data_IF_499900579121
#
_entry.id   IF_499900579121
#
_cell.length_a   1.000
_cell.length_b   1.000
_cell.length_c   1.000
_cell.angle_alpha   90.00
_cell.angle_beta   90.00
_cell.angle_gamma   90.00
#
_symmetry.space_group_name_H-M   'P 1'
#
loop_
_entity.id
_entity.type
_entity.pdbx_description
1 polymer ?
#
# COMPACT_ATOMS: atom_id res chain seq x y z
N UNK A 1 15.44 -17.59 23.96
CA UNK A 1 15.78 -15.82 24.01
C UNK A 1 14.51 -15.08 24.43
N UNK A 2 14.75 -14.77 25.47
CA UNK A 2 13.41 -13.96 25.48
C UNK A 2 13.04 -12.71 25.32
N UNK A 3 12.05 -12.65 24.14
CA UNK A 3 11.86 -11.50 23.21
C UNK A 3 11.40 -10.02 24.06
N UNK A 4 12.17 -9.50 24.42
CA UNK A 4 11.82 -7.95 25.32
C UNK A 4 10.51 -7.72 25.13
N UNK A 5 9.59 -7.86 24.03
CA UNK A 5 8.27 -6.86 23.23
C UNK A 5 8.70 -5.47 22.76
N UNK A 6 10.09 -5.74 22.43
CA UNK A 6 10.70 -5.34 21.07
C UNK A 6 10.24 -5.82 20.04
N UNK A 7 9.56 -5.43 18.88
CA UNK A 7 9.21 -5.95 17.87
C UNK A 7 10.74 -5.62 16.58
N UNK A 8 11.17 -6.11 15.69
CA UNK A 8 12.16 -6.17 14.63
C UNK A 8 11.76 -4.74 13.82
N UNK A 9 12.66 -3.74 13.86
CA UNK A 9 12.41 -2.31 12.75
C UNK A 9 13.37 -2.45 12.21
N UNK A 10 13.17 -1.91 10.41
CA UNK A 10 14.05 -2.02 9.98
C UNK A 10 14.42 0.10 10.09
N UNK A 11 15.76 0.02 9.64
CA UNK A 11 16.33 1.33 10.01
C UNK A 11 15.52 2.46 9.80
N UNK A 12 14.94 2.15 8.53
CA UNK A 12 13.93 3.52 8.03
C UNK A 12 12.98 3.76 8.67
N UNK A 13 12.43 2.89 8.93
CA UNK A 13 11.05 3.09 10.49
C UNK A 13 12.02 3.81 11.85
N UNK A 14 13.24 4.33 11.77
CA UNK A 14 13.58 4.57 12.94
C UNK A 14 14.61 6.21 12.33
N UNK A 15 14.81 6.77 13.56
CA UNK A 15 14.15 7.06 14.91
C UNK A 15 12.56 7.64 14.78
N UNK A 16 11.79 7.40 15.92
CA UNK A 16 10.30 7.71 16.21
C UNK A 16 10.47 9.26 16.44
N UNK A 17 9.55 10.11 15.35
CA UNK A 17 9.47 11.43 15.68
C UNK A 17 7.97 11.86 15.54
N UNK A 18 7.79 13.06 15.82
CA UNK A 18 6.17 13.64 15.90
C UNK A 18 6.14 13.94 14.58
N UNK A 19 4.67 13.93 14.35
CA UNK A 19 4.28 14.06 12.90
C UNK A 19 2.94 14.92 13.04
N UNK A 20 2.24 16.38 12.36
CA UNK A 20 1.18 16.78 13.09
C UNK A 20 0.82 16.69 11.95
N UNK A 21 -1.01 15.93 12.32
CA UNK A 21 -1.90 15.66 11.18
C UNK A 21 -2.74 16.72 11.11
N UNK A 22 -3.41 16.55 10.43
CA UNK A 22 -5.02 17.60 10.06
C UNK A 22 -5.85 16.92 10.36
N UNK A 23 -7.08 17.18 11.02
CA UNK A 23 -8.45 15.93 10.59
C UNK A 23 -8.38 15.42 9.13
N UNK A 24 -8.73 13.94 8.81
CA UNK A 24 -9.05 13.39 8.14
C UNK A 24 -9.80 12.28 8.19
N UNK A 25 -10.22 11.56 6.90
CA UNK A 25 -10.95 10.33 6.74
C UNK A 25 -10.40 9.73 6.11
N UNK A 26 -10.41 7.83 6.23
CA UNK A 26 -9.65 7.24 5.61
C UNK A 26 -10.63 6.16 5.60
N UNK A 27 -10.60 5.72 4.14
CA UNK A 27 -11.89 3.88 3.78
C UNK A 27 -10.95 2.83 5.53
N UNK A 28 -11.89 2.38 5.85
CA UNK A 28 -11.51 1.30 7.20
C UNK A 28 -11.33 0.09 6.46
N UNK A 29 -11.59 -0.14 5.06
CA UNK A 29 -10.94 -1.30 4.25
C UNK A 29 -10.39 -0.88 2.98
N UNK A 30 -8.86 -1.78 1.88
CA UNK A 30 -9.15 -1.28 1.12
C UNK A 30 -9.40 -1.08 -0.18
N UNK A 31 -9.55 -0.73 -0.90
CA UNK A 31 -9.84 -0.34 -2.58
C UNK A 31 -10.35 -2.32 -2.88
N UNK A 32 -11.54 -2.46 -3.25
CA UNK A 32 -11.97 -3.13 -3.47
C UNK A 32 -11.90 -3.47 -5.07
N UNK A 33 -11.90 -4.85 -5.82
CA UNK A 33 -12.45 -4.88 -7.29
C UNK A 33 -13.75 -4.16 -7.77
N UNK A 34 -14.75 -4.67 -6.69
CA UNK A 34 -16.06 -3.83 -6.64
C UNK A 34 -15.78 -1.98 -6.76
N UNK A 35 -14.84 -2.01 -6.50
CA UNK A 35 -15.05 -0.34 -6.42
C UNK A 35 -13.90 0.53 -7.50
N UNK A 36 -12.72 -0.38 -7.84
CA UNK A 36 -11.82 -0.18 -9.02
C UNK A 36 -12.50 -0.48 -10.38
N UNK A 37 -13.08 -1.71 -10.21
CA UNK A 37 -14.20 -1.68 -11.72
C UNK A 37 -14.66 -0.51 -12.33
N UNK A 38 -15.12 -0.13 -11.85
CA UNK A 38 -16.37 1.15 -12.83
C UNK A 38 -15.03 1.81 -13.09
N UNK A 39 -13.50 2.22 -13.09
CA UNK A 39 -13.19 3.05 -13.73
C UNK A 39 -12.46 2.85 -14.65
N UNK A 40 -11.96 1.50 -14.51
CA UNK A 40 -11.89 0.24 -15.97
C UNK A 40 -13.01 0.47 -17.11
N UNK A 41 -13.88 0.38 -16.43
CA UNK A 41 -15.06 0.11 -17.30
C UNK A 41 -15.51 1.59 -18.37
N UNK A 42 -15.42 2.75 -17.53
CA UNK A 42 -15.44 3.99 -17.71
C UNK A 42 -14.41 4.52 -18.65
N UNK A 43 -13.40 3.22 -19.01
CA UNK A 43 -12.36 3.71 -19.59
C UNK A 43 -10.83 5.18 -18.61
N UNK A 44 -11.63 5.09 -17.24
CA UNK A 44 -11.05 6.13 -16.98
C UNK A 44 -9.25 5.56 -16.16
N UNK A 45 -9.28 4.76 -16.43
CA UNK A 45 -7.94 3.73 -15.80
C UNK A 45 -7.49 2.73 -17.71
N UNK A 46 -6.35 2.47 -18.12
CA UNK A 46 -6.17 1.58 -18.59
C UNK A 46 -6.04 0.32 -17.60
N UNK A 47 -6.54 -0.72 -18.05
CA UNK A 47 -6.92 -1.88 -17.75
C UNK A 47 -5.52 -2.11 -16.75
N UNK A 48 -5.19 -3.40 -15.62
CA UNK A 48 -4.33 -3.04 -15.31
C UNK A 48 -3.70 -4.81 -15.97
N UNK A 49 -2.25 -4.55 -15.53
CA UNK A 49 -1.53 -5.89 -16.58
C UNK A 49 -2.21 -7.42 -16.12
N UNK A 50 -2.41 -7.47 -14.49
CA UNK A 50 -3.01 -8.75 -14.30
C UNK A 50 -4.41 -8.41 -13.82
N UNK A 51 -5.11 -7.76 -14.96
CA UNK A 51 -6.74 -8.39 -14.90
C UNK A 51 -7.00 -8.15 -16.30
N UNK A 52 -8.38 -8.95 -16.76
CA UNK A 52 -8.64 -8.71 -17.96
C UNK A 52 -10.09 -9.06 -17.77
N UNK A 53 -10.96 -9.23 -19.08
CA UNK A 53 -12.46 -9.69 -19.18
C UNK A 53 -12.55 -10.56 -20.44
N UNK A 54 -12.90 -11.85 -19.89
CA UNK A 54 -12.89 -12.58 -21.07
C UNK A 54 -14.65 -13.38 -21.04
N UNK A 55 -14.72 -13.50 -22.18
CA UNK A 55 -16.68 -13.47 -21.96
C UNK A 55 -17.43 -12.90 -21.14
N UNK A 56 -17.28 -11.08 -20.80
CA UNK A 56 -18.01 -10.93 -19.76
C UNK A 56 -17.79 -11.33 -18.85
N UNK A 57 -16.81 -11.79 -18.21
CA UNK A 57 -16.38 -12.21 -16.93
C UNK A 57 -14.87 -11.52 -16.45
N UNK A 58 -15.15 -10.61 -15.41
CA UNK A 58 -13.39 -10.21 -14.82
C UNK A 58 -12.64 -11.08 -14.33
N UNK A 59 -11.20 -11.10 -14.32
CA UNK A 59 -10.50 -12.68 -14.12
C UNK A 59 -9.24 -11.59 -14.08
N UNK A 60 -8.79 -12.04 -12.34
CA UNK A 60 -7.58 -11.41 -11.97
C UNK A 60 -6.30 -12.67 -11.75
N UNK A 61 -5.37 -12.20 -12.27
CA UNK A 61 -4.17 -13.16 -12.11
C UNK A 61 -3.50 -13.49 -10.58
N UNK A 62 -3.25 -14.95 -10.14
CA UNK A 62 -2.95 -14.98 -8.92
C UNK A 62 -2.32 -16.31 -8.90
N UNK A 63 -1.15 -16.08 -8.58
CA UNK A 63 0.05 -17.50 -8.28
C UNK A 63 -0.02 -18.04 -9.69
N UNK A 64 0.06 -17.27 -10.59
CA UNK A 64 0.08 -17.39 -12.74
C UNK A 64 -1.13 -18.23 -13.29
N UNK A 65 -1.81 -18.40 -12.30
CA UNK A 65 -3.15 -18.40 -12.87
C UNK A 65 -4.42 -17.52 -12.95
N UNK A 66 -4.95 -17.71 -13.58
CA UNK A 66 -6.47 -16.43 -14.16
C UNK A 66 -7.18 -17.02 -13.23
N UNK A 67 -8.14 -16.54 -12.49
CA UNK A 67 -9.00 -16.70 -11.88
C UNK A 67 -10.26 -15.44 -11.59
N UNK A 68 -11.66 -16.00 -11.49
CA UNK A 68 -12.96 -14.82 -11.89
C UNK A 68 -12.58 -13.81 -10.21
N UNK A 69 -12.62 -12.75 -10.63
CA UNK A 69 -12.72 -11.43 -9.45
C UNK A 69 -13.97 -11.92 -9.09
N UNK A 70 -13.54 -12.21 -7.61
CA UNK A 70 -14.63 -11.87 -6.53
C UNK A 70 -14.49 -10.22 -6.23
N UNK A 71 -15.93 -9.41 -6.37
CA UNK A 71 -15.64 -8.25 -6.67
C UNK A 71 -15.11 -7.54 -4.94
N UNK A 72 -15.72 -8.64 -3.91
CA UNK A 72 -15.27 -7.90 -2.24
C UNK A 72 -13.85 -8.02 -1.96
N UNK A 73 -12.81 -8.57 -2.80
CA UNK A 73 -11.50 -9.01 -2.65
C UNK A 73 -11.07 -7.38 -2.87
N UNK A 74 -9.81 -7.33 -1.97
CA UNK A 74 -9.01 -5.93 -2.17
C UNK A 74 -8.42 -6.14 -3.61
N UNK A 75 -8.62 -5.01 -4.68
CA UNK A 75 -7.77 -5.06 -5.60
C UNK A 75 -6.29 -4.97 -5.26
N UNK A 76 -5.57 -5.94 -6.27
CA UNK A 76 -4.03 -5.83 -6.01
C UNK A 76 -3.72 -6.32 -7.38
N UNK A 77 -2.24 -6.02 -7.67
CA UNK A 77 -1.58 -6.15 -8.69
C UNK A 77 -1.73 -4.56 -9.81
N UNK A 78 -2.00 -3.61 -8.40
CA UNK A 78 -2.28 -2.38 -8.66
C UNK A 78 -0.79 -1.04 -8.56
N UNK A 79 -0.70 -0.58 -9.85
CA UNK A 79 0.57 0.61 -9.41
C UNK A 79 0.08 1.76 -8.81
N UNK A 80 1.46 2.40 -7.60
CA UNK A 80 0.99 3.99 -7.56
C UNK A 80 -0.15 4.16 -8.48
N UNK A 81 0.89 4.48 -9.52
CA UNK A 81 0.36 5.28 -10.77
C UNK A 81 -1.10 5.49 -11.09
N UNK A 82 -1.83 4.19 -10.78
CA UNK A 82 -3.33 3.64 -11.19
C UNK A 82 -3.70 3.82 -9.55
N UNK A 83 -3.11 3.51 -8.67
CA UNK A 83 -4.06 3.98 -7.51
C UNK A 83 -4.26 5.28 -7.65
N UNK A 84 -3.10 6.36 -8.03
CA UNK A 84 -3.63 8.05 -8.06
C UNK A 84 -4.54 8.48 -9.25
N UNK A 85 -4.91 7.67 -9.79
CA UNK A 85 -5.36 7.72 -11.00
C UNK A 85 -7.15 7.71 -10.57
N UNK A 86 -6.70 6.39 -9.78
CA UNK A 86 -8.18 5.95 -9.78
C UNK A 86 -8.77 7.06 -8.48
N UNK A 87 -8.17 7.44 -7.82
CA UNK A 87 -8.16 8.66 -6.78
C UNK A 87 -8.76 9.91 -6.99
N UNK A 88 -8.03 10.26 -8.36
CA UNK A 88 -8.55 11.56 -9.37
C UNK A 88 -10.17 10.84 -9.69
N UNK A 89 -10.32 9.79 -10.50
CA UNK A 89 -11.39 9.76 -10.84
C UNK A 89 -12.89 9.55 -9.39
N UNK A 90 -12.07 9.07 -8.69
CA UNK A 90 -12.82 8.78 -7.39
C UNK A 90 -13.40 10.19 -6.77
N UNK A 91 -12.55 11.39 -7.16
CA UNK A 91 -12.43 12.48 -6.24
C UNK A 91 -12.16 12.25 -4.74
N UNK A 92 -11.20 11.66 -4.75
CA UNK A 92 -10.21 11.08 -3.62
C UNK A 92 -8.62 11.43 -3.63
N UNK A 93 -7.90 10.89 -2.52
CA UNK A 93 -6.62 10.75 -2.42
C UNK A 93 -6.21 9.64 -2.05
N UNK A 94 -4.56 9.41 -2.34
CA UNK A 94 -3.89 8.54 -1.34
C UNK A 94 -3.68 9.22 -0.21
N UNK A 95 -3.53 8.00 1.24
CA UNK A 95 -3.65 8.60 2.63
C UNK A 95 -1.85 8.88 2.55
N UNK A 96 -0.85 10.05 3.32
CA UNK A 96 0.31 10.01 3.33
C UNK A 96 0.62 8.68 4.62
N UNK A 97 1.99 8.44 4.38
CA UNK A 97 2.06 6.90 5.28
C UNK A 97 1.61 7.08 6.95
N UNK A 98 1.69 8.37 7.19
CA UNK A 98 1.87 8.78 8.54
C UNK A 98 -0.19 9.14 9.03
N UNK A 99 -0.75 9.19 8.21
CA UNK A 99 -2.07 9.43 8.00
C UNK A 99 -2.57 7.82 8.52
N UNK A 100 -2.22 6.91 7.70
CA UNK A 100 -2.25 5.32 7.61
C UNK A 100 -1.93 4.68 9.08
N UNK A 101 -0.53 4.93 9.27
CA UNK A 101 -0.12 4.65 10.37
C UNK A 101 -1.21 4.72 11.50
N UNK A 102 -1.22 5.83 11.89
CA UNK A 102 -2.10 6.99 12.82
C UNK A 102 -3.28 5.60 12.43
N UNK A 103 -4.14 5.78 11.81
CA UNK A 103 -5.55 5.07 11.66
C UNK A 103 -5.26 3.74 11.96
N UNK A 104 -4.27 2.86 11.41
CA UNK A 104 -3.87 1.44 12.00
C UNK A 104 -3.67 1.38 13.14
N UNK A 105 -3.55 2.16 14.08
CA UNK A 105 -3.51 2.08 15.99
C UNK A 105 -4.84 2.69 16.01
N UNK A 106 -5.78 3.81 15.50
CA UNK A 106 -6.26 3.97 16.20
C UNK A 106 -7.50 3.96 16.26
N UNK A 107 -8.06 3.61 15.11
CA UNK A 107 -9.20 3.30 14.55
C UNK A 107 -9.51 1.54 14.39
N UNK A 108 -11.44 1.31 15.30
CA UNK A 108 -11.10 -0.01 15.77
C UNK A 108 -11.40 -1.04 14.74
N UNK A 109 -11.87 -0.17 13.58
CA UNK A 109 -12.66 -1.03 12.47
C UNK A 109 -11.40 -0.79 11.32
N UNK A 110 -10.38 -0.97 11.37
CA UNK A 110 -9.36 -0.39 10.35
C UNK A 110 -8.56 -2.27 10.00
N UNK A 111 -9.42 -2.68 9.17
CA UNK A 111 -8.54 -3.80 8.45
C UNK A 111 -7.64 -3.67 6.97
N UNK A 112 -6.45 -4.38 7.18
CA UNK A 112 -5.04 -4.43 7.17
C UNK A 112 -4.17 -5.26 6.58
N UNK A 113 -3.68 -5.55 5.94
CA UNK A 113 -2.58 -6.87 5.37
C UNK A 113 -3.23 -7.73 4.13
N UNK A 114 -4.42 -7.67 3.75
CA UNK A 114 -5.02 -8.26 2.25
C UNK A 114 -3.85 -8.01 1.36
N UNK A 115 -3.11 -6.60 1.12
CA UNK A 115 -2.12 -6.01 0.17
C UNK A 115 -1.67 -4.90 0.52
N UNK A 116 -0.19 -4.72 0.13
CA UNK A 116 0.42 -3.72 0.44
C UNK A 116 0.23 -2.63 -0.04
N UNK A 117 -0.43 -1.61 1.09
CA UNK A 117 -1.32 -0.28 0.32
C UNK A 117 -0.25 1.32 0.53
N UNK A 118 -0.34 1.47 -1.04
CA UNK A 118 0.20 2.34 -1.65
C UNK A 118 -0.08 3.69 -0.91
N UNK A 119 0.91 4.66 -0.52
CA UNK A 119 0.46 6.37 -0.11
C UNK A 119 1.14 7.06 -0.65
N UNK A 120 0.56 8.35 -0.77
CA UNK A 120 0.98 9.49 -1.01
C UNK A 120 2.64 9.91 -0.72
N UNK A 121 3.16 9.20 0.31
CA UNK A 121 4.43 9.44 0.93
C UNK A 121 5.77 9.33 -0.41
N UNK A 122 6.60 9.69 -0.35
CA UNK A 122 8.11 9.28 -0.87
C UNK A 122 8.72 8.46 0.30
N UNK A 123 9.57 7.65 -0.11
CA UNK A 123 10.50 6.74 0.53
C UNK A 123 11.62 7.55 0.78
N UNK A 124 11.61 8.41 1.82
CA UNK A 124 12.72 9.57 2.14
C UNK A 124 13.21 8.74 3.48
N UNK A 125 14.53 9.09 3.81
CA UNK A 125 15.11 9.03 5.10
C UNK A 125 14.34 9.84 6.45
N UNK A 126 13.79 9.04 7.66
CA UNK A 126 13.28 10.56 8.38
C UNK A 126 14.33 11.32 9.18
N UNK A 127 13.97 12.46 9.92
CA UNK A 127 15.17 12.94 10.32
C UNK A 127 15.98 12.16 11.57
N UNK A 128 17.28 12.15 11.40
CA UNK A 128 17.91 11.09 12.39
C UNK A 128 18.26 10.27 11.96
N UNK A 129 18.06 9.65 10.46
CA UNK A 129 17.94 8.37 10.33
C UNK A 129 19.61 8.13 10.22
N UNK A 130 19.47 6.56 10.91
CA UNK A 130 21.05 5.78 10.80
C UNK A 130 21.25 4.64 10.43
N UNK A 131 21.98 4.26 9.38
CA UNK A 131 21.27 2.84 8.80
C UNK A 131 22.01 2.14 9.87
N UNK A 132 21.41 0.73 9.65
CA UNK A 132 21.66 -0.36 10.37
C UNK A 132 23.27 -0.83 9.62
N UNK A 133 23.65 -2.13 10.29
CA UNK A 133 24.57 -2.70 9.61
C UNK A 133 24.37 -3.32 7.76
N UNK A 134 23.21 -3.74 7.49
CA UNK A 134 22.84 -3.59 6.27
C UNK A 134 22.86 -2.37 5.53
N UNK A 135 23.99 -1.51 5.41
CA UNK A 135 23.55 0.08 4.86
C UNK A 135 23.08 0.81 3.55
N UNK A 136 22.90 -0.14 2.60
CA UNK A 136 21.89 -0.25 1.37
C UNK A 136 21.45 -0.66 1.22
N UNK A 137 20.67 -1.73 2.82
CA UNK A 137 19.53 -1.31 2.54
C UNK A 137 17.78 -0.39 2.40
N UNK A 138 18.29 0.72 2.79
CA UNK A 138 17.48 1.59 2.81
C UNK A 138 17.73 2.37 2.21
N UNK A 139 19.14 3.08 2.18
CA UNK A 139 19.46 4.23 1.31
C UNK A 139 19.51 4.16 -0.15
N UNK A 140 19.72 2.96 -0.89
CA UNK A 140 19.29 2.90 -2.29
C UNK A 140 17.89 3.62 -2.52
N UNK A 141 17.06 2.66 -2.00
CA UNK A 141 15.14 3.43 -2.13
C UNK A 141 14.93 4.99 -1.97
N UNK A 142 16.17 5.54 -0.90
CA UNK A 142 15.64 6.72 -1.32
C UNK A 142 16.39 7.90 -2.13
N UNK A 143 17.22 7.33 -3.23
CA UNK A 143 17.70 8.15 -4.49
C UNK A 143 16.82 7.65 -5.36
N UNK A 144 15.86 6.60 -5.48
CA UNK A 144 15.55 6.55 -6.68
C UNK A 144 13.43 7.18 -6.94
N UNK A 145 13.24 7.67 -6.22
CA UNK A 145 11.97 8.49 -6.35
C UNK A 145 10.86 7.57 -6.03
N UNK A 146 11.14 6.64 -5.06
CA UNK A 146 10.24 5.69 -4.56
C UNK A 146 9.61 6.17 -3.70
N UNK A 147 8.14 5.57 -3.39
CA UNK A 147 7.04 5.95 -2.95
C UNK A 147 6.71 4.62 -1.82
N UNK A 148 5.89 5.16 -0.62
CA UNK A 148 5.73 3.90 0.45
C UNK A 148 4.61 3.28 0.44
N UNK A 149 5.34 2.01 0.59
CA UNK A 149 3.57 1.08 1.26
C UNK A 149 3.69 0.94 2.20
N UNK A 150 2.37 1.08 2.92
CA UNK A 150 1.89 0.40 4.02
C UNK A 150 1.44 -0.86 4.74
N UNK A 151 1.13 -1.47 5.73
CA UNK A 151 0.78 -2.66 6.04
C UNK A 151 1.39 -3.77 5.80
N UNK A 152 0.77 -4.85 5.21
CA UNK A 152 1.25 -5.93 4.72
C UNK A 152 0.58 -6.92 3.63
N UNK A 153 0.71 -7.96 3.15
CA UNK A 153 -0.02 -8.64 2.20
C UNK A 153 0.10 -10.03 2.86
N UNK A 154 -1.01 -10.87 2.11
CA UNK A 154 -1.06 -12.44 2.24
C UNK A 154 -0.19 -13.06 1.81
N UNK A 155 1.31 -12.30 1.29
CA UNK A 155 2.80 -13.32 1.24
C UNK A 155 3.31 -12.05 2.12
N UNK A 156 3.33 -11.83 2.72
CA UNK A 156 4.15 -11.21 4.12
C UNK A 156 4.09 -12.03 4.94
N UNK A 157 5.36 -12.22 6.13
CA UNK A 157 5.09 -13.43 6.94
C UNK A 157 5.12 -12.47 8.18
N UNK A 158 4.51 -13.26 9.07
CA UNK A 158 3.59 -12.69 10.10
C UNK A 158 4.59 -11.69 11.14
N UNK A 159 5.60 -12.42 11.38
CA UNK A 159 6.98 -11.30 12.38
C UNK A 159 7.39 -10.42 11.77
N UNK A 160 7.15 -10.05 10.20
CA UNK A 160 7.20 -9.19 9.71
C UNK A 160 6.21 -7.86 9.33
N UNK A 161 4.75 -8.31 9.50
CA UNK A 161 3.68 -7.58 9.27
C UNK A 161 3.54 -6.79 10.85
N UNK A 162 3.88 -5.57 10.38
CA UNK A 162 3.42 -4.69 11.45
C UNK A 162 3.46 -3.03 10.86
N UNK A 163 2.41 -2.58 11.26
CA UNK A 163 1.98 -1.02 11.10
C UNK A 163 2.87 0.07 10.77
N UNK A 164 4.05 0.00 11.18
CA UNK A 164 5.56 0.61 10.94
C UNK A 164 6.11 0.24 10.16
N UNK A 165 6.14 -1.10 9.45
CA UNK A 165 6.58 -1.06 8.38
C UNK A 165 6.61 -0.49 7.09
N UNK A 166 8.06 0.05 6.43
CA UNK A 166 7.56 0.94 5.22
C UNK A 166 8.29 -0.02 4.20
N UNK A 167 7.71 -0.76 3.43
CA UNK A 167 7.83 -1.17 2.33
C UNK A 167 7.57 -0.23 0.98
N UNK A 168 8.70 -0.13 0.27
CA UNK A 168 9.47 0.88 -1.28
C UNK A 168 9.29 0.63 -2.49
N UNK A 169 8.67 0.93 -3.86
CA UNK A 169 8.86 0.43 -4.71
C UNK A 169 8.58 1.80 -5.53
N UNK A 170 9.27 2.02 -6.94
CA UNK A 170 8.77 2.64 -7.98
C UNK A 170 7.43 2.91 -8.22
N UNK A 171 6.87 3.73 -8.80
CA UNK A 171 5.48 4.04 -8.93
C UNK A 171 4.44 3.10 -10.05
N UNK A 172 5.25 2.78 -10.82
CA UNK A 172 5.15 1.75 -12.15
C UNK A 172 4.89 0.55 -11.74
N UNK A 173 5.39 0.14 -10.62
CA UNK A 173 5.36 -1.26 -9.91
C UNK A 173 4.53 -1.97 -10.00
N UNK A 174 3.80 -2.92 -10.57
CA UNK A 174 2.76 -3.54 -10.48
C UNK A 174 2.71 -5.17 -10.60
N UNK A 175 3.72 -5.96 -9.81
CA UNK A 175 3.86 -7.09 -10.29
C UNK A 175 3.46 -7.78 -8.42
N UNK A 176 4.34 -6.40 -7.08
CA UNK A 176 4.19 -7.00 -6.16
C UNK A 176 2.31 -7.03 -6.11
N UNK A 177 1.99 -7.51 -4.48
CA UNK A 177 0.65 -7.47 -3.97
C UNK A 177 0.26 -6.55 -3.22
N UNK A 178 0.31 -5.47 -4.26
CA UNK A 178 -0.46 -3.84 -3.55
C UNK A 178 -1.31 -3.98 -4.59
N UNK A 179 -2.01 -3.05 -3.82
CA UNK A 179 -3.17 -2.30 -3.34
C UNK A 179 -3.31 -1.03 -2.80
N UNK A 180 -4.40 -0.21 -2.65
CA UNK A 180 -3.83 0.70 -2.14
C UNK A 180 -5.74 1.24 -1.12
N UNK A 181 -5.41 2.18 -0.11
CA UNK A 181 -6.70 2.74 0.14
C UNK A 181 -7.06 4.05 -0.17
N UNK A 182 -7.95 4.54 0.30
CA UNK A 182 -8.27 6.14 -0.11
C UNK A 182 -8.57 6.84 0.68
N UNK A 183 -8.55 8.09 1.44
CA UNK A 183 -9.50 9.09 1.92
C UNK A 183 -9.84 9.93 1.27
N UNK A 184 -10.95 10.46 1.66
CA UNK A 184 -11.63 11.88 1.43
C UNK A 184 -10.69 13.18 0.74
N UNK A 185 -11.16 13.81 0.41
CA UNK A 185 -10.49 15.51 0.12
C UNK A 185 -10.56 15.88 0.96
#
# INVERSE_FOLDING_TARGET
>A
MKDNGRYFAFDNELPAHPVQLSAFSIDSRPVSWRRFLPAVEAGALATPRYLRKLHGVWQTRQFGQWIDVNPDDAAVHISKDQADAWCRWAGRRLPTEAEWEYAAYHASDFQWGQVWEWTSSRFVPFEGFVAHPYRDYSRFGFEEHRYVLKGASCATDARMAHPRYRNFFPPERCDIHAGFRSCAL
#
